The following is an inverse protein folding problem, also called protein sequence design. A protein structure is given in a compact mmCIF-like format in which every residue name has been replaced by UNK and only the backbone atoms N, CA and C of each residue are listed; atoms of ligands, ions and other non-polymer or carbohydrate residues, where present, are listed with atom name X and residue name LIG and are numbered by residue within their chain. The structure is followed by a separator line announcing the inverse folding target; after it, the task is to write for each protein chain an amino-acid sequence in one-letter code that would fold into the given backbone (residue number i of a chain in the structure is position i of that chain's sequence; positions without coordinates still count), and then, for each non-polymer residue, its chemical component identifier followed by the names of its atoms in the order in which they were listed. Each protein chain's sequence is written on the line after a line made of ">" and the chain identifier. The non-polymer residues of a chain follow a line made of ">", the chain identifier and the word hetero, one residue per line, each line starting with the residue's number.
data_IF_911100540199
#
_entry.id   IF_911100540199
#
_cell.length_a   1.000
_cell.length_b   1.000
_cell.length_c   1.000
_cell.angle_alpha   90.00
_cell.angle_beta   90.00
_cell.angle_gamma   90.00
#
_symmetry.space_group_name_H-M   'P 1'
#
loop_
_entity.id
_entity.type
_entity.pdbx_description
1 polymer ?
#
# COMPACT_ATOMS: atom_id res chain seq x y z
N UNK A 1 -16.63 -4.37 -22.94
CA UNK A 1 -16.17 -4.12 -21.93
C UNK A 1 -15.31 -2.63 -21.42
N UNK A 2 -15.71 -1.89 -21.11
CA UNK A 2 -15.25 -1.37 -20.53
C UNK A 2 -13.77 -0.74 -19.71
N UNK A 3 -12.98 -1.04 -20.26
CA UNK A 3 -11.23 -1.00 -19.96
C UNK A 3 -11.09 0.52 -18.56
N UNK A 4 -11.48 0.18 -17.44
CA UNK A 4 -11.62 1.12 -16.68
C UNK A 4 -10.08 1.53 -16.76
N UNK A 5 -9.89 2.83 -16.59
CA UNK A 5 -8.70 3.08 -16.45
C UNK A 5 -7.50 2.93 -14.91
N UNK A 6 -7.20 1.94 -15.13
CA UNK A 6 -7.00 1.51 -13.89
C UNK A 6 -4.84 2.44 -13.72
N UNK A 7 -5.67 3.23 -12.29
CA UNK A 7 -4.57 4.05 -12.26
C UNK A 7 -3.28 3.05 -11.13
N UNK A 8 -2.84 2.35 -11.49
CA UNK A 8 -1.74 1.87 -10.71
C UNK A 8 -1.41 2.24 -9.72
N UNK A 9 -1.73 1.88 -8.30
CA UNK A 9 -1.44 2.47 -6.39
C UNK A 9 -0.30 1.45 -6.44
N UNK A 10 0.81 1.87 -5.90
CA UNK A 10 2.15 1.69 -5.65
C UNK A 10 2.28 1.88 -4.57
N UNK A 11 2.66 1.08 -3.77
CA UNK A 11 2.93 1.47 -2.49
C UNK A 11 5.09 1.61 -2.28
N UNK A 12 5.33 3.10 -1.60
CA UNK A 12 6.62 2.76 -1.55
C UNK A 12 7.08 3.40 0.22
N UNK A 13 8.05 2.75 0.70
CA UNK A 13 8.37 2.82 2.41
C UNK A 13 9.15 3.98 2.21
N UNK A 14 9.43 4.43 3.73
CA UNK A 14 10.51 5.79 3.94
C UNK A 14 11.75 5.76 3.10
N UNK A 15 12.15 5.00 2.99
CA UNK A 15 13.23 5.57 1.72
C UNK A 15 12.94 5.28 0.55
N UNK A 16 11.82 5.60 -0.09
CA UNK A 16 11.12 5.74 -1.78
C UNK A 16 11.00 4.58 -2.44
N UNK A 17 11.62 3.26 -1.84
CA UNK A 17 11.63 2.06 -2.52
C UNK A 17 10.09 1.71 -2.83
N UNK A 18 9.89 1.08 -4.00
CA UNK A 18 8.44 0.83 -3.97
C UNK A 18 8.75 -1.00 -3.44
N UNK A 19 7.18 -1.06 -2.59
CA UNK A 19 7.06 -2.16 -2.34
C UNK A 19 6.18 -3.21 -2.97
N UNK A 20 6.70 -4.22 -3.10
CA UNK A 20 6.26 -5.26 -3.68
C UNK A 20 5.15 -6.28 -3.25
N UNK A 21 4.27 -6.43 -3.76
CA UNK A 21 3.43 -7.26 -3.05
C UNK A 21 4.11 -8.85 -2.94
N UNK A 22 4.08 -9.09 -1.32
CA UNK A 22 4.35 -10.50 -0.79
C UNK A 22 6.02 -10.10 0.09
N UNK A 23 6.18 -8.52 0.19
CA UNK A 23 7.02 -7.52 1.11
C UNK A 23 7.11 -8.17 2.57
N UNK A 24 7.78 -8.10 3.17
CA UNK A 24 7.20 -7.85 4.50
C UNK A 24 7.22 -6.53 4.68
N UNK A 25 6.02 -5.77 5.65
CA UNK A 25 6.17 -4.79 6.30
C UNK A 25 6.21 -4.42 7.64
N UNK A 26 6.50 -3.75 8.24
CA UNK A 26 6.39 -3.80 9.52
C UNK A 26 5.40 -2.43 10.58
N UNK A 27 4.71 -2.60 11.14
CA UNK A 27 4.13 -1.42 11.49
C UNK A 27 4.83 -0.39 12.74
N UNK A 28 4.05 0.56 13.42
CA UNK A 28 4.99 1.34 14.09
C UNK A 28 5.25 0.88 15.60
N UNK A 29 4.10 -0.40 16.21
CA UNK A 29 4.36 -1.16 16.78
C UNK A 29 5.63 -2.49 17.18
N UNK A 30 6.04 -2.49 15.37
CA UNK A 30 6.95 -3.36 15.41
C UNK A 30 6.56 -5.13 15.03
N UNK A 31 5.28 -4.89 14.66
CA UNK A 31 4.03 -6.25 14.35
C UNK A 31 4.75 -6.22 12.87
N UNK A 32 4.60 -7.92 12.13
CA UNK A 32 5.42 -8.00 10.80
C UNK A 32 3.85 -8.67 10.00
N UNK A 33 3.48 -7.52 8.67
CA UNK A 33 2.69 -8.35 8.68
C UNK A 33 3.49 -8.50 6.61
N UNK A 34 2.28 -9.23 5.65
CA UNK A 34 3.22 -9.37 4.39
C UNK A 34 2.32 -8.10 3.55
N UNK A 35 2.96 -7.22 2.94
CA UNK A 35 1.71 -6.13 1.75
C UNK A 35 1.34 -7.41 0.56
N UNK A 36 -0.12 -6.59 0.89
CA UNK A 36 -0.48 -7.82 -0.43
C UNK A 36 -0.89 -6.42 -1.53
N UNK A 37 -1.81 -5.62 -1.72
CA UNK A 37 -1.96 -4.47 -2.47
C UNK A 37 -2.06 -2.89 -2.13
N UNK A 38 -2.22 -1.80 -2.31
CA UNK A 38 -2.57 -0.59 -2.19
C UNK A 38 -3.80 -0.34 -2.79
N UNK A 39 -5.18 -0.13 -2.05
CA UNK A 39 -6.20 0.40 -2.12
C UNK A 39 -6.84 1.72 -2.41
N UNK A 40 -5.75 2.35 -1.67
CA UNK A 40 -6.00 3.63 -2.06
C UNK A 40 -4.70 4.54 -2.10
N UNK A 41 -4.47 5.60 -2.62
CA UNK A 41 -3.84 6.46 -2.80
C UNK A 41 -3.58 7.52 -1.99
N UNK A 42 -2.71 8.66 -1.55
CA UNK A 42 -2.84 9.24 -0.38
C UNK A 42 -2.95 10.53 -1.45
N UNK A 43 -4.09 11.18 -1.06
CA UNK A 43 -4.72 12.05 -1.75
C UNK A 43 -3.99 13.87 -0.96
N UNK A 44 -4.47 15.04 -1.15
CA UNK A 44 -4.10 16.09 -0.22
C UNK A 44 -5.35 15.90 0.92
N UNK A 45 -5.28 15.67 2.00
CA UNK A 45 -5.74 15.59 3.12
C UNK A 45 -6.72 14.45 3.70
N UNK A 46 -5.74 13.18 3.18
CA UNK A 46 -6.34 12.08 3.46
C UNK A 46 -4.91 11.24 2.89
N UNK A 47 -4.65 10.24 4.03
CA UNK A 47 -3.97 8.80 3.71
C UNK A 47 -4.36 8.23 2.96
N UNK A 48 -3.14 7.17 2.47
CA UNK A 48 -3.54 6.46 1.73
C UNK A 48 -3.67 5.41 2.30
N UNK A 49 -3.88 4.14 1.28
CA UNK A 49 -4.58 2.56 2.52
C UNK A 49 -4.13 1.33 1.56
N UNK A 50 -3.61 0.39 2.19
CA UNK A 50 -2.94 -0.74 2.13
C UNK A 50 -3.45 -1.96 2.76
N UNK A 51 -4.06 -3.00 1.83
CA UNK A 51 -4.12 -4.32 2.35
C UNK A 51 -2.72 -5.01 2.83
N UNK A 52 -2.79 -5.56 3.48
CA UNK A 52 -1.79 -6.51 4.58
C UNK A 52 -2.31 -8.02 4.60
N UNK A 53 -1.71 -9.02 4.71
CA UNK A 53 -1.98 -10.17 5.12
C UNK A 53 -1.11 -10.06 6.91
N UNK A 54 -2.00 -10.54 7.79
CA UNK A 54 -1.44 -10.67 9.20
C UNK A 54 -1.01 -12.44 9.21
N UNK A 55 -0.48 -12.50 10.73
CA UNK A 55 0.04 -14.17 10.42
C UNK A 55 -0.79 -15.12 10.69
N UNK A 56 -1.47 -14.80 10.90
CA UNK A 56 -3.15 -15.38 11.59
C UNK A 56 -3.81 -15.62 9.88
N UNK A 57 -3.64 -15.03 9.07
CA UNK A 57 -3.76 -15.08 7.87
C UNK A 57 -4.96 -14.30 7.58
N UNK A 58 -5.37 -13.39 8.49
CA UNK A 58 -6.48 -12.57 8.02
C UNK A 58 -6.08 -11.31 7.29
N UNK A 59 -6.81 -10.71 6.64
CA UNK A 59 -6.07 -9.55 5.75
C UNK A 59 -6.96 -8.02 5.46
N UNK A 60 -6.79 -7.89 6.64
CA UNK A 60 -7.31 -6.34 6.96
C UNK A 60 -6.31 -4.79 6.05
N UNK A 61 -7.73 -4.07 5.76
CA UNK A 61 -7.04 -2.92 5.45
C UNK A 61 -6.90 -1.94 6.37
N UNK A 62 -5.49 -0.96 6.10
CA UNK A 62 -5.09 -0.70 6.95
C UNK A 62 -4.51 1.08 6.48
N UNK A 63 -4.48 1.92 7.04
CA UNK A 63 -4.00 3.14 6.71
C UNK A 63 -2.15 3.18 6.00
N UNK A 64 -1.54 3.10 5.33
CA UNK A 64 -0.44 3.37 4.37
C UNK A 64 0.78 3.53 5.89
N UNK A 65 0.44 4.71 6.42
CA UNK A 65 1.57 5.59 7.21
C UNK A 65 1.43 4.32 8.61
N UNK A 66 0.32 3.29 9.07
CA UNK A 66 0.36 2.55 10.16
C UNK A 66 1.90 1.70 9.78
N UNK A 67 1.69 1.07 8.59
CA UNK A 67 3.28 0.54 8.31
C UNK A 67 4.38 1.19 7.46
N UNK A 68 4.15 2.19 7.48
CA UNK A 68 5.62 3.08 7.32
C UNK A 68 5.50 3.23 5.95
N UNK A 69 4.38 3.22 5.31
CA UNK A 69 4.02 3.45 3.39
C UNK A 69 3.67 4.68 3.03
N UNK A 70 3.75 4.72 1.97
CA UNK A 70 2.87 6.11 1.01
C UNK A 70 2.71 5.33 0.29
N UNK A 71 1.39 5.52 0.10
CA UNK A 71 0.60 4.98 -1.73
C UNK A 71 0.29 6.15 -2.68
N UNK A 72 0.83 6.30 -3.86
CA UNK A 72 0.98 7.05 -4.61
C UNK A 72 0.07 6.76 -5.80
N UNK A 73 -0.48 7.40 -6.60
CA UNK A 73 -1.17 6.96 -8.05
C UNK A 73 0.18 7.04 -8.79
N UNK A 74 0.32 5.78 -9.44
CA UNK A 74 1.46 5.93 -11.01
C UNK A 74 0.69 6.33 -12.34
N UNK A 75 0.70 7.67 -12.38
CA UNK A 75 0.43 8.36 -13.66
C UNK A 75 1.71 7.73 -14.73
N UNK A 76 1.31 6.68 -15.24
CA UNK A 76 1.88 6.13 -16.60
C UNK A 76 2.04 7.71 -17.24
N UNK A 77 3.73 7.78 -17.12
CA UNK A 77 4.33 8.90 -17.72
C UNK A 77 4.14 8.01 -19.50
N UNK A 78 3.23 8.23 -20.28
CA UNK A 78 3.40 7.89 -21.47
C UNK A 78 4.65 7.96 -22.38
#
# INVERSE_FOLDING_TARGET
>A
MEQRRMSTLVAKGKDGNVVAPGSPVTDFRGETAEFKYASRANTEGKDGKVVVRMVDGWEPEHYARVWGLTVEQEARRG
#
